data_IF_794055513625
#
_entry.id   IF_794055513625
#
_cell.length_a   1.000
_cell.length_b   1.000
_cell.length_c   1.000
_cell.angle_alpha   90.00
_cell.angle_beta   90.00
_cell.angle_gamma   90.00
#
_symmetry.space_group_name_H-M   'P 1'
#
loop_
_entity.id
_entity.type
_entity.pdbx_description
1 polymer ?
#
# COMPACT_ATOMS: atom_id res chain seq x y z
N UNK A 1 17.79 10.17 8.95
CA UNK A 1 18.58 10.08 8.04
C UNK A 1 18.94 11.54 7.44
N UNK A 2 20.19 11.89 7.81
CA UNK A 2 20.37 13.58 7.27
C UNK A 2 20.72 13.55 5.57
N UNK A 3 20.42 14.52 4.89
CA UNK A 3 20.44 14.48 3.52
C UNK A 3 20.70 16.23 3.49
N UNK A 4 21.01 16.26 2.58
CA UNK A 4 22.02 17.55 1.88
C UNK A 4 20.71 18.56 1.29
N UNK A 5 20.16 19.68 2.10
CA UNK A 5 18.99 20.24 2.05
C UNK A 5 19.61 21.10 0.53
N UNK A 6 20.56 21.21 0.40
CA UNK A 6 21.23 22.69 -0.34
C UNK A 6 21.77 21.89 -1.48
N UNK A 7 21.33 22.51 -3.26
CA UNK A 7 21.95 22.39 -4.46
C UNK A 7 20.82 21.83 -5.33
N UNK A 8 21.18 21.69 -6.25
CA UNK A 8 19.99 20.96 -7.25
C UNK A 8 19.38 19.52 -6.95
N UNK A 9 17.99 19.65 -7.02
CA UNK A 9 17.43 18.73 -7.20
C UNK A 9 18.08 17.28 -7.93
N UNK A 10 18.26 17.60 -9.06
CA UNK A 10 18.61 16.05 -9.69
C UNK A 10 20.16 15.59 -9.23
N UNK A 11 20.71 16.51 -8.49
CA UNK A 11 22.13 15.99 -7.64
C UNK A 11 21.62 15.15 -6.71
N UNK A 12 20.84 15.61 -5.98
CA UNK A 12 20.90 15.07 -4.54
C UNK A 12 19.52 14.03 -4.53
N UNK A 13 18.66 13.63 -5.52
CA UNK A 13 17.83 12.44 -5.57
C UNK A 13 18.51 11.17 -5.91
N UNK A 14 19.99 11.07 -6.96
CA UNK A 14 20.63 9.90 -6.67
C UNK A 14 21.43 9.47 -5.42
N UNK A 15 21.85 10.68 -4.59
CA UNK A 15 22.42 10.52 -3.31
C UNK A 15 21.67 10.15 -2.29
N UNK A 16 19.98 10.65 -2.42
CA UNK A 16 18.79 10.32 -1.59
C UNK A 16 18.79 8.91 -1.85
N UNK A 17 18.73 8.17 -2.87
CA UNK A 17 18.47 6.91 -3.36
C UNK A 17 19.02 5.37 -2.98
N UNK A 18 20.67 6.33 -3.09
CA UNK A 18 21.86 5.36 -2.77
C UNK A 18 21.90 5.19 -1.19
N UNK A 19 21.54 6.34 -0.58
CA UNK A 19 21.71 6.30 1.00
C UNK A 19 21.10 5.13 1.59
N UNK A 20 19.20 5.27 0.87
CA UNK A 20 18.43 4.85 1.34
C UNK A 20 18.49 3.56 1.03
N UNK A 21 19.20 2.93 0.02
CA UNK A 21 19.81 1.31 -0.42
C UNK A 21 20.81 1.15 0.23
N UNK A 22 21.55 1.46 0.85
CA UNK A 22 22.92 1.48 1.90
C UNK A 22 22.10 1.01 3.25
N UNK A 23 21.67 1.94 3.65
CA UNK A 23 20.21 1.82 4.88
C UNK A 23 19.42 0.42 5.02
N UNK A 24 19.41 0.38 3.67
CA UNK A 24 18.55 -1.24 3.46
C UNK A 24 19.38 -2.35 3.49
N UNK A 25 20.44 -2.54 2.72
CA UNK A 25 21.89 -3.27 2.71
C UNK A 25 22.23 -3.84 4.34
N UNK A 26 22.34 -3.00 4.89
CA UNK A 26 22.73 -3.05 6.27
C UNK A 26 22.06 -3.35 7.29
N UNK A 27 20.60 -3.00 6.89
CA UNK A 27 19.69 -2.96 8.06
C UNK A 27 18.05 -4.25 7.40
N UNK A 28 18.38 -4.66 6.68
CA UNK A 28 17.37 -4.97 5.77
C UNK A 28 16.06 -4.83 6.11
N UNK A 29 15.94 -3.43 5.83
CA UNK A 29 14.34 -2.53 5.86
C UNK A 29 14.52 -1.83 5.61
N UNK A 30 13.32 -1.19 5.11
CA UNK A 30 12.90 0.08 4.49
C UNK A 30 12.75 1.47 5.53
N UNK A 31 13.63 2.68 5.46
CA UNK A 31 12.51 3.69 6.53
C UNK A 31 11.57 4.45 6.17
N UNK A 32 10.22 3.78 6.85
CA UNK A 32 8.87 4.85 6.50
C UNK A 32 8.69 6.16 7.33
N UNK A 33 8.20 6.79 6.84
CA UNK A 33 7.57 7.87 7.57
C UNK A 33 6.04 8.43 7.37
N UNK A 34 5.40 8.76 8.16
CA UNK A 34 3.68 8.84 8.07
C UNK A 34 3.84 10.24 6.98
N UNK A 35 2.61 10.31 6.34
CA UNK A 35 2.47 11.15 4.81
C UNK A 35 1.61 11.99 5.56
N UNK A 36 0.74 12.46 6.55
CA UNK A 36 0.07 12.97 7.09
C UNK A 36 -0.37 12.06 8.30
N UNK A 37 -1.05 12.69 9.50
CA UNK A 37 -1.70 12.27 10.79
C UNK A 37 -3.18 11.85 10.34
N UNK A 38 -3.53 12.47 9.61
CA UNK A 38 -5.64 12.92 9.36
C UNK A 38 -5.91 12.81 7.65
N UNK A 39 -4.85 12.40 7.11
CA UNK A 39 -5.40 11.80 5.53
C UNK A 39 -4.97 10.34 4.63
N UNK A 40 -5.56 9.61 5.67
CA UNK A 40 -5.28 8.43 5.62
C UNK A 40 -6.46 7.69 4.47
N UNK A 41 -6.59 7.57 3.04
CA UNK A 41 -7.08 6.78 2.00
C UNK A 41 -7.76 8.28 1.08
N UNK A 42 -9.37 8.67 1.34
CA UNK A 42 -9.81 9.56 0.42
C UNK A 42 -9.61 9.52 -0.76
N UNK A 43 -10.52 10.44 -1.71
CA UNK A 43 -10.27 10.04 -3.39
C UNK A 43 -9.57 9.72 -3.84
N UNK A 44 -8.05 9.65 -3.32
CA UNK A 44 -6.79 9.51 -4.12
C UNK A 44 -6.76 8.33 -3.59
N UNK A 45 -6.70 7.89 -2.29
CA UNK A 45 -6.23 6.68 -1.75
C UNK A 45 -4.96 6.93 -0.73
N UNK A 46 -4.50 7.88 -0.32
CA UNK A 46 -3.06 7.64 0.34
C UNK A 46 -3.02 6.72 1.11
N UNK A 47 -1.81 6.46 1.46
CA UNK A 47 -1.26 4.94 2.08
C UNK A 47 -0.97 5.96 3.34
N UNK A 48 -0.61 5.17 4.59
CA UNK A 48 -0.51 5.69 6.04
C UNK A 48 1.13 6.34 6.08
N UNK A 49 1.38 5.18 5.67
CA UNK A 49 3.01 5.03 5.95
C UNK A 49 3.77 5.25 4.12
N UNK A 50 4.77 5.84 4.20
CA UNK A 50 5.23 5.49 2.16
C UNK A 50 6.97 5.94 2.69
N UNK A 51 7.72 5.22 1.75
CA UNK A 51 9.08 5.18 2.19
C UNK A 51 9.88 6.51 2.19
N UNK A 52 10.67 7.15 2.99
CA UNK A 52 11.57 8.34 3.80
C UNK A 52 11.99 8.29 2.10
N UNK A 53 12.76 7.81 1.52
CA UNK A 53 13.15 8.50 -0.37
C UNK A 53 11.62 9.06 -0.84
N UNK A 54 10.41 8.41 -1.15
CA UNK A 54 9.10 8.83 -1.91
C UNK A 54 8.88 9.97 -1.18
N UNK A 55 8.36 10.24 0.39
CA UNK A 55 8.29 11.31 1.06
C UNK A 55 8.97 12.43 0.75
N UNK A 56 10.38 12.51 0.90
CA UNK A 56 11.61 13.44 0.98
C UNK A 56 11.39 13.85 -0.60
N UNK A 57 11.34 13.36 -1.84
CA UNK A 57 11.04 13.60 -2.95
C UNK A 57 10.14 14.30 -3.44
N UNK A 58 9.03 13.78 -2.80
CA UNK A 58 7.37 14.29 -2.80
C UNK A 58 7.35 15.85 -2.18
N UNK A 59 8.30 16.23 -1.06
CA UNK A 59 8.27 17.35 -0.24
C UNK A 59 9.34 18.27 -1.34
N UNK A 60 10.08 18.09 -2.08
CA UNK A 60 11.35 18.47 -2.78
C UNK A 60 10.36 18.68 -4.34
N UNK A 61 9.35 18.19 -4.72
CA UNK A 61 8.25 18.08 -6.04
C UNK A 61 7.31 19.67 -5.60
N UNK A 62 7.10 19.42 -4.16
CA UNK A 62 6.07 20.87 -4.10
C UNK A 62 6.33 21.97 -3.66
N UNK A 63 8.04 21.87 -3.07
CA UNK A 63 8.77 23.22 -3.22
C UNK A 63 9.10 23.73 -4.66
N UNK A 64 9.61 23.04 -5.53
CA UNK A 64 9.73 23.37 -6.77
C UNK A 64 8.21 23.65 -7.61
N UNK A 65 7.14 22.78 -7.32
CA UNK A 65 5.64 23.00 -7.68
C UNK A 65 5.18 24.73 -7.23
N UNK A 66 5.66 24.84 -6.23
CA UNK A 66 5.26 26.08 -5.48
C UNK A 66 6.01 27.07 -6.17
N UNK A 67 7.79 27.08 -6.25
CA UNK A 67 8.17 27.60 -7.52
C UNK A 67 7.95 28.05 -8.96
N UNK A 68 7.30 27.18 -9.28
CA UNK A 68 6.74 27.51 -10.89
C UNK A 68 5.57 27.75 -10.82
N UNK A 69 4.32 27.34 -9.73
CA UNK A 69 3.27 27.93 -9.90
C UNK A 69 2.58 28.50 -9.27
N UNK A 70 3.64 29.65 -8.18
CA UNK A 70 3.26 30.37 -6.93
C UNK A 70 1.67 30.01 -6.52
N UNK A 71 1.51 28.27 -6.18
CA UNK A 71 -0.04 28.17 -5.54
C UNK A 71 0.56 26.35 -4.82
N UNK A 72 0.30 26.55 -3.78
CA UNK A 72 0.03 25.18 -2.95
C UNK A 72 -0.52 24.12 -3.82
N UNK A 73 0.17 22.65 -3.74
CA UNK A 73 -0.41 21.96 -4.60
C UNK A 73 -1.88 21.61 -3.84
N UNK A 74 -1.88 21.99 -2.77
CA UNK A 74 -2.82 20.87 -1.89
C UNK A 74 -2.35 19.15 -1.64
N UNK A 75 -1.27 18.60 -2.25
CA UNK A 75 -1.03 17.30 -1.66
C UNK A 75 -0.61 17.54 0.13
N UNK A 76 0.62 18.37 0.48
CA UNK A 76 1.25 18.44 1.84
C UNK A 76 0.71 19.11 2.68
N UNK A 77 -0.20 19.48 3.39
CA UNK A 77 -0.58 20.79 4.20
C UNK A 77 1.33 20.96 5.11
N UNK A 78 1.69 21.68 4.05
CA UNK A 78 3.06 23.08 5.21
C UNK A 78 1.95 23.31 5.83
N UNK A 79 2.34 23.22 7.24
CA UNK A 79 1.83 24.01 8.61
C UNK A 79 2.09 25.76 8.38
N UNK A 80 3.10 26.01 6.92
CA UNK A 80 3.28 27.31 6.96
C UNK A 80 2.08 27.41 6.67
N UNK A 81 0.83 28.06 6.90
CA UNK A 81 -0.18 29.13 6.54
C UNK A 81 0.58 30.40 6.21
N UNK A 82 0.20 30.72 5.56
CA UNK A 82 0.66 32.10 5.16
C UNK A 82 -0.04 33.32 5.98
N UNK A 83 1.07 33.87 7.00
CA UNK A 83 1.07 35.31 7.03
C UNK A 83 1.47 35.58 5.73
N UNK A 84 0.36 36.58 5.46
CA UNK A 84 0.84 37.15 4.10
C UNK A 84 1.54 38.51 4.39
N UNK A 85 2.13 38.51 5.33
CA UNK A 85 3.35 39.48 5.49
C UNK A 85 4.99 39.17 5.10
N UNK A 86 4.91 38.36 4.94
CA UNK A 86 6.56 37.74 4.82
C UNK A 86 7.28 37.17 3.42
N UNK A 87 6.66 37.92 2.04
CA UNK A 87 6.79 37.56 0.71
C UNK A 87 8.19 38.51 0.22
N UNK A 88 9.07 38.94 1.25
CA UNK A 88 10.10 39.84 1.09
C UNK A 88 11.40 39.50 1.21
N UNK A 89 11.44 38.32 2.23
CA UNK A 89 13.17 37.79 2.13
C UNK A 89 13.24 36.35 1.75
N UNK A 90 12.08 35.54 1.17
CA UNK A 90 12.56 34.55 0.14
C UNK A 90 12.88 34.80 -1.23
N UNK A 91 14.05 34.71 -1.69
CA UNK A 91 14.95 34.85 -3.06
C UNK A 91 13.85 33.52 -3.36
N UNK A 92 12.54 34.06 -4.29
CA UNK A 92 12.02 32.42 -4.60
C UNK A 92 12.50 32.51 -6.14
N UNK A 93 13.70 31.23 -6.46
CA UNK A 93 13.84 30.68 -7.66
C UNK A 93 12.79 30.62 -8.83
N UNK A 94 12.66 31.58 -9.48
CA UNK A 94 11.41 31.06 -10.53
C UNK A 94 11.65 30.30 -11.20
N UNK A 95 11.47 28.94 -11.13
CA UNK A 95 11.18 28.14 -12.25
C UNK A 95 10.27 28.35 -13.69
N UNK A 96 10.20 27.67 -14.02
CA UNK A 96 9.37 27.54 -15.39
C UNK A 96 8.87 26.43 -15.45
N UNK A 97 7.26 26.46 -15.55
CA UNK A 97 7.20 24.67 -15.53
C UNK A 97 7.31 23.40 -16.27
N UNK A 98 7.27 24.15 -17.60
CA UNK A 98 8.36 23.06 -18.36
C UNK A 98 9.49 22.59 -17.72
N UNK A 99 10.12 23.71 -16.96
CA UNK A 99 11.27 22.84 -16.12
C UNK A 99 10.86 21.87 -14.91
N UNK A 100 9.61 22.54 -14.10
CA UNK A 100 9.26 21.21 -13.20
C UNK A 100 8.51 20.39 -13.27
N UNK A 101 8.02 20.10 -14.88
CA UNK A 101 7.67 18.52 -15.64
C UNK A 101 9.00 17.58 -15.25
N UNK A 102 9.80 18.52 -16.28
CA UNK A 102 10.96 17.51 -16.65
C UNK A 102 11.51 16.81 -15.23
N UNK A 103 11.80 17.92 -14.06
CA UNK A 103 12.74 17.75 -13.31
C UNK A 103 11.62 16.45 -12.31
N UNK A 104 10.80 16.40 -12.30
CA UNK A 104 9.53 15.66 -11.51
C UNK A 104 9.58 14.49 -12.54
N UNK A 105 9.43 14.25 -13.84
CA UNK A 105 9.81 12.83 -14.59
C UNK A 105 10.92 12.40 -14.33
N UNK A 106 12.45 13.07 -14.70
CA UNK A 106 13.35 12.53 -14.25
C UNK A 106 13.67 11.83 -13.08
N UNK A 107 13.22 12.77 -12.01
CA UNK A 107 13.52 12.05 -10.87
C UNK A 107 12.39 10.87 -10.57
N UNK A 108 11.12 11.34 -11.14
CA UNK A 108 10.15 9.78 -11.22
C UNK A 108 10.98 8.76 -11.63
N UNK A 109 11.60 8.54 -12.77
CA UNK A 109 12.14 7.26 -13.23
C UNK A 109 13.35 6.97 -12.56
N UNK A 110 13.90 7.83 -11.58
CA UNK A 110 15.13 7.41 -10.89
C UNK A 110 14.65 7.21 -9.77
N UNK A 111 13.53 7.25 -8.78
CA UNK A 111 13.21 6.28 -7.93
C UNK A 111 12.04 4.67 -8.16
N UNK A 112 11.47 4.85 -9.86
CA UNK A 112 10.58 3.70 -10.02
C UNK A 112 11.80 2.60 -9.96
N UNK A 113 13.03 3.05 -10.33
CA UNK A 113 13.75 1.50 -10.54
C UNK A 113 14.56 1.76 -9.23
N UNK A 114 14.74 2.92 -8.42
CA UNK A 114 14.87 2.12 -7.12
C UNK A 114 13.66 1.37 -6.35
N UNK A 115 12.91 1.62 -6.79
CA UNK A 115 11.43 0.99 -5.36
C UNK A 115 11.24 -0.49 -6.89
N UNK A 116 11.73 -0.32 -7.80
CA UNK A 116 12.04 -1.73 -8.92
C UNK A 116 13.18 -2.86 -8.10
N UNK A 117 13.97 -2.13 -7.81
CA UNK A 117 15.31 -2.83 -7.32
C UNK A 117 14.93 -3.59 -5.90
N UNK A 118 14.39 -2.58 -5.15
CA UNK A 118 13.81 -3.12 -3.79
C UNK A 118 12.69 -4.17 -4.20
N UNK A 119 11.82 -4.09 -4.86
CA UNK A 119 10.80 -5.12 -5.22
C UNK A 119 11.66 -6.05 -5.24
N UNK A 120 12.62 -6.13 -6.25
CA UNK A 120 13.14 -7.71 -6.70
C UNK A 120 13.71 -8.07 -5.36
N UNK A 121 14.78 -7.81 -4.52
CA UNK A 121 15.23 -8.34 -3.39
C UNK A 121 13.89 -8.56 -2.38
N UNK A 122 13.12 -7.71 -2.05
CA UNK A 122 11.71 -7.78 -1.05
C UNK A 122 10.94 -9.52 -1.64
N UNK A 123 11.14 -9.80 -3.27
CA UNK A 123 10.42 -10.79 -3.35
C UNK A 123 11.49 -12.11 -3.19
N UNK A 124 12.82 -11.99 -3.42
CA UNK A 124 13.45 -13.17 -3.36
C UNK A 124 14.02 -13.62 -2.19
N UNK A 125 13.64 -12.41 -0.97
CA UNK A 125 13.80 -12.95 0.17
C UNK A 125 12.04 -13.10 0.99
N UNK A 126 11.02 -12.71 0.88
CA UNK A 126 9.70 -13.15 0.75
C UNK A 126 9.93 -11.80 1.82
N UNK A 127 10.58 -10.78 2.31
CA UNK A 127 10.04 -9.48 3.09
C UNK A 127 8.64 -8.36 2.49
N UNK A 128 7.89 -9.36 3.38
CA UNK A 128 6.54 -8.43 3.64
C UNK A 128 6.59 -6.86 4.04
N UNK A 129 7.53 -6.65 4.63
CA UNK A 129 7.49 -5.28 5.91
C UNK A 129 8.04 -4.35 4.02
N UNK A 130 9.00 -4.32 3.57
CA UNK A 130 9.86 -3.91 2.27
C UNK A 130 8.68 -3.70 1.22
N UNK A 131 8.17 -4.57 0.95
CA UNK A 131 7.11 -5.09 -0.57
C UNK A 131 5.99 -4.31 -0.06
N UNK A 132 5.03 -4.53 1.35
CA UNK A 132 4.15 -3.03 1.70
C UNK A 132 4.65 -1.76 1.44
N UNK A 133 6.20 -1.10 2.68
CA UNK A 133 6.96 0.07 2.18
C UNK A 133 7.00 0.50 0.73
N UNK A 134 7.23 -0.53 -0.41
CA UNK A 134 7.57 0.40 -2.01
C UNK A 134 6.26 0.39 -2.37
N UNK A 135 5.07 -0.55 -2.12
CA UNK A 135 3.43 -0.25 -2.47
C UNK A 135 3.51 1.20 -1.87
N UNK A 136 3.68 1.73 -0.64
CA UNK A 136 3.08 2.68 -0.30
C UNK A 136 3.77 4.09 -1.25
N UNK A 137 5.49 3.66 -1.29
CA UNK A 137 6.07 4.35 -1.97
C UNK A 137 5.57 4.85 -3.51
N UNK A 138 4.80 3.59 -3.87
CA UNK A 138 4.56 3.45 -5.79
C UNK A 138 3.43 4.37 -5.73
N UNK A 139 2.56 4.23 -4.44
CA UNK A 139 1.15 4.95 -4.70
C UNK A 139 0.98 6.38 -4.51
N UNK A 140 1.94 6.66 -3.31
CA UNK A 140 2.38 7.91 -3.08
C UNK A 140 2.67 8.73 -4.64
N UNK A 141 3.87 8.38 -5.18
CA UNK A 141 3.95 8.90 -6.48
C UNK A 141 3.03 8.70 -7.25
N UNK A 142 2.31 8.00 -7.30
CA UNK A 142 1.17 7.84 -8.40
C UNK A 142 -0.05 8.86 -7.99
N UNK A 143 -0.22 9.43 -6.76
CA UNK A 143 -1.04 9.95 -6.30
C UNK A 143 -0.85 11.89 -6.71
N UNK A 144 0.16 11.59 -6.12
CA UNK A 144 1.42 13.23 -6.54
C UNK A 144 1.30 13.67 -7.81
N UNK A 145 1.72 12.73 -8.69
CA UNK A 145 1.88 12.82 -10.54
C UNK A 145 0.09 13.27 -10.77
N UNK A 146 -0.58 12.54 -10.02
CA UNK A 146 -2.26 12.86 -10.26
C UNK A 146 -2.57 14.28 -10.56
N UNK A 147 -2.02 14.91 -9.20
CA UNK A 147 -2.71 16.03 -8.93
C UNK A 147 -1.50 17.15 -9.89
N UNK A 148 -0.27 17.00 -10.14
CA UNK A 148 0.97 17.69 -10.82
C UNK A 148 -0.06 17.58 -12.18
N UNK A 149 -0.61 16.62 -12.38
CA UNK A 149 -0.90 16.05 -14.32
C UNK A 149 -2.43 17.31 -14.39
N UNK A 150 -3.20 17.29 -13.00
CA UNK A 150 -4.28 18.16 -13.09
C UNK A 150 -4.12 19.75 -13.40
N UNK A 151 -2.95 19.96 -12.23
CA UNK A 151 -2.54 21.77 -12.11
C UNK A 151 -2.16 22.09 -13.71
N UNK A 152 -1.45 21.16 -14.08
CA UNK A 152 -0.50 21.51 -15.55
C UNK A 152 -1.22 21.53 -16.76
N UNK A 153 -2.56 20.94 -16.56
CA UNK A 153 -3.77 20.73 -17.61
C UNK A 153 -4.63 22.15 -17.35
N UNK A 154 -4.96 22.74 -16.11
CA UNK A 154 -5.22 23.37 -15.44
C UNK A 154 -5.35 25.00 -16.43
N UNK A 155 -3.70 25.23 -16.06
CA UNK A 155 -2.85 26.42 -16.13
C UNK A 155 -2.21 27.14 -17.15
N UNK A 156 -1.64 25.94 -17.92
CA UNK A 156 -0.31 26.17 -19.08
C UNK A 156 -1.10 26.11 -20.15
N UNK A 157 -1.25 24.98 -20.32
CA UNK A 157 -1.40 24.29 -21.84
C UNK A 157 -3.01 23.83 -22.01
N UNK A 158 -3.57 24.48 -22.82
CA UNK A 158 -4.68 24.03 -23.67
C UNK A 158 -4.35 23.46 -24.91
N UNK A 159 -4.71 21.66 -25.01
CA UNK A 159 -4.26 21.07 -25.68
C UNK A 159 -4.28 21.29 -27.58
N UNK A 160 -3.03 21.84 -27.29
CA UNK A 160 -2.53 21.83 -29.03
C UNK A 160 -2.13 20.18 -29.29
N UNK A 161 -2.46 19.45 -30.76
CA UNK A 161 -2.15 18.80 -31.04
C UNK A 161 -1.28 17.64 -30.12
N UNK A 162 -1.96 16.15 -30.17
CA UNK A 162 -1.92 14.81 -29.82
C UNK A 162 -1.47 14.21 -28.05
N UNK A 163 -1.11 14.91 -27.37
CA UNK A 163 -0.27 15.10 -26.33
C UNK A 163 -0.81 15.62 -24.81
N UNK A 164 -2.06 14.93 -24.34
CA UNK A 164 -2.58 15.65 -23.17
C UNK A 164 -1.65 15.05 -21.95
N UNK A 165 -0.80 16.03 -21.75
CA UNK A 165 0.35 15.63 -20.51
C UNK A 165 1.45 14.16 -20.51
N UNK A 166 1.72 14.30 -21.39
CA UNK A 166 2.65 13.05 -22.12
C UNK A 166 3.59 12.49 -21.11
N UNK A 167 4.18 13.44 -20.49
CA UNK A 167 5.44 12.81 -19.85
C UNK A 167 5.36 12.62 -18.56
N UNK A 168 4.10 13.04 -17.86
CA UNK A 168 4.09 13.34 -16.61
C UNK A 168 2.62 11.59 -16.62
N UNK A 169 1.80 11.86 -17.44
CA UNK A 169 0.59 11.30 -17.52
C UNK A 169 1.31 9.32 -18.20
N UNK A 170 2.49 9.44 -18.40
CA UNK A 170 3.47 8.26 -18.59
C UNK A 170 4.11 7.59 -17.02
N UNK A 171 4.42 8.27 -16.65
CA UNK A 171 5.07 8.29 -15.27
C UNK A 171 4.12 7.77 -14.38
N UNK A 172 2.74 8.61 -14.36
CA UNK A 172 1.30 8.21 -13.37
C UNK A 172 1.07 6.80 -14.07
N UNK A 173 1.27 6.43 -15.36
CA UNK A 173 0.87 4.89 -15.68
C UNK A 173 1.69 3.41 -15.12
N UNK A 174 3.28 4.14 -15.33
CA UNK A 174 4.08 3.50 -14.73
C UNK A 174 3.84 3.35 -13.47
N UNK A 175 3.61 3.81 -12.57
CA UNK A 175 3.62 3.91 -11.22
C UNK A 175 2.20 3.07 -10.53
N UNK A 176 1.40 3.56 -11.80
CA UNK A 176 -0.06 3.02 -11.16
C UNK A 176 -0.14 1.32 -11.70
N UNK A 177 0.80 0.51 -12.70
CA UNK A 177 1.38 -0.61 -13.07
C UNK A 177 2.13 -1.26 -12.26
N UNK A 178 3.10 -0.51 -11.28
CA UNK A 178 4.29 -0.58 -10.41
C UNK A 178 2.92 -1.20 -9.29
N UNK A 179 2.17 -0.71 -8.77
CA UNK A 179 1.23 -0.61 -7.52
C UNK A 179 0.53 -1.78 -7.65
N UNK A 180 0.31 -1.99 -9.02
CA UNK A 180 -1.30 -3.38 -9.25
C UNK A 180 0.05 -4.46 -8.93
N UNK A 181 0.63 -4.54 -9.67
CA UNK A 181 1.46 -5.55 -9.96
C UNK A 181 2.34 -6.32 -8.39
N UNK A 182 2.90 -5.15 -7.80
CA UNK A 182 3.40 -5.22 -6.38
C UNK A 182 2.63 -5.37 -5.52
N UNK A 183 0.83 -5.10 -5.64
CA UNK A 183 -0.43 -5.60 -4.82
C UNK A 183 -0.51 -7.13 -4.92
N UNK A 184 -0.92 -7.31 -6.27
CA UNK A 184 -0.82 -8.79 -6.80
C UNK A 184 0.19 -10.04 -6.20
N UNK A 185 1.58 -9.40 -5.91
CA UNK A 185 2.56 -10.17 -5.59
C UNK A 185 2.69 -10.77 -4.24
N UNK A 186 2.23 -9.69 -3.58
CA UNK A 186 1.50 -9.26 -1.78
C UNK A 186 0.60 -10.33 -1.62
N UNK A 187 -0.69 -10.40 -2.30
CA UNK A 187 -1.75 -10.94 -2.33
C UNK A 187 -1.31 -12.67 -2.33
N UNK A 188 -0.02 -13.33 -3.70
CA UNK A 188 0.37 -14.52 -4.06
C UNK A 188 0.60 -14.81 -2.74
N UNK A 189 1.82 -14.06 -1.92
CA UNK A 189 2.79 -14.48 -1.29
C UNK A 189 1.45 -14.77 0.30
N UNK A 190 1.28 -13.70 0.07
CA UNK A 190 0.40 -13.75 2.02
C UNK A 190 -0.20 -15.67 1.48
N UNK A 191 -0.89 -15.42 0.17
CA UNK A 191 -1.85 -16.83 0.39
C UNK A 191 -1.26 -18.16 0.04
N UNK A 192 0.31 -17.78 -0.36
CA UNK A 192 1.34 -19.19 -0.13
C UNK A 192 1.79 -19.05 1.00
N UNK A 193 1.58 -18.14 1.74
CA UNK A 193 2.22 -18.25 3.96
C UNK A 193 1.07 -19.02 4.16
N UNK A 194 -0.25 -18.79 3.93
CA UNK A 194 -1.58 -19.82 4.47
C UNK A 194 -1.72 -20.89 4.03
N UNK A 195 -1.71 -21.18 2.74
CA UNK A 195 -2.14 -22.37 2.13
C UNK A 195 -1.10 -23.45 2.46
N UNK A 196 0.53 -22.93 2.52
CA UNK A 196 1.59 -24.09 2.57
C UNK A 196 1.96 -24.39 3.82
N UNK A 197 1.66 -23.30 4.84
CA UNK A 197 2.51 -23.10 6.23
C UNK A 197 1.40 -23.33 7.23
N UNK A 198 0.07 -22.48 6.88
CA UNK A 198 -0.40 -22.22 7.95
C UNK A 198 -1.72 -23.00 8.73
N UNK A 199 -2.11 -23.55 7.16
CA UNK A 199 -3.11 -24.08 7.28
C UNK A 199 -3.02 -25.66 6.98
N UNK A 200 -2.01 -26.47 7.22
CA UNK A 200 -1.21 -27.77 6.74
C UNK A 200 -0.75 -28.45 8.48
N UNK A 201 -1.64 -28.24 9.39
CA UNK A 201 -1.29 -28.78 10.36
C UNK A 201 -2.10 -30.32 10.73
N UNK A 202 -1.21 -31.35 10.39
CA UNK A 202 -1.40 -32.78 10.27
C UNK A 202 -2.38 -33.71 11.24
N UNK A 203 -2.38 -33.21 12.57
CA UNK A 203 -3.39 -33.52 13.66
C UNK A 203 -4.41 -33.27 13.87
N UNK A 204 -4.74 -31.91 13.27
CA UNK A 204 -5.87 -31.39 12.94
C UNK A 204 -6.38 -32.04 11.39
N UNK A 205 -6.00 -32.59 10.59
CA UNK A 205 -6.19 -32.69 9.63
C UNK A 205 -6.28 -34.03 9.42
N UNK A 206 -6.26 -34.83 10.87
CA UNK A 206 -6.07 -36.58 10.64
C UNK A 206 -7.70 -37.15 11.26
N UNK A 207 -8.93 -36.42 10.03
CA UNK A 207 -10.65 -36.41 10.35
C UNK A 207 -10.83 -37.87 10.70
N UNK A 208 -9.83 -39.51 9.74
CA UNK A 208 -10.38 -40.41 10.54
C UNK A 208 -9.77 -41.06 11.98
N UNK A 209 -9.42 -40.41 12.70
CA UNK A 209 -8.73 -40.98 13.98
C UNK A 209 -9.88 -41.42 14.86
N UNK A 210 -9.47 -42.27 15.74
CA UNK A 210 -10.47 -42.61 16.14
C UNK A 210 -10.77 -41.99 17.79
N UNK A 211 -9.44 -41.26 17.93
CA UNK A 211 -9.39 -40.30 19.14
C UNK A 211 -9.94 -38.86 19.09
N UNK A 212 -10.55 -38.67 19.81
CA UNK A 212 -10.62 -37.30 20.44
C UNK A 212 -9.89 -35.71 20.16
N UNK A 213 -9.63 -34.88 19.23
CA UNK A 213 -8.98 -34.00 19.11
C UNK A 213 -8.43 -32.97 20.15
N UNK A 214 -7.75 -32.89 21.10
CA UNK A 214 -7.59 -32.05 22.63
C UNK A 214 -8.95 -32.78 23.25
N UNK A 215 -9.66 -33.72 23.58
CA UNK A 215 -10.76 -34.45 24.09
C UNK A 215 -11.64 -33.62 24.34
N UNK A 216 -12.00 -32.62 22.63
CA UNK A 216 -13.08 -32.02 22.01
C UNK A 216 -12.87 -31.16 23.13
N UNK A 217 -12.00 -30.29 23.73
CA UNK A 217 -12.54 -28.80 24.05
C UNK A 217 -11.87 -27.70 23.32
N UNK A 218 -11.29 -28.29 21.90
CA UNK A 218 -10.87 -26.95 21.23
C UNK A 218 -11.23 -27.20 20.20
N UNK A 219 -11.58 -26.12 18.87
CA UNK A 219 -11.19 -26.08 17.91
C UNK A 219 -9.77 -26.53 16.84
N UNK A 220 -9.59 -26.60 15.79
CA UNK A 220 -8.80 -26.92 15.25
C UNK A 220 -7.36 -25.74 15.42
N UNK A 221 -6.27 -25.81 15.35
CA UNK A 221 -4.96 -24.73 15.06
C UNK A 221 -4.74 -24.38 13.94
N UNK A 222 -5.56 -25.25 12.64
CA UNK A 222 -5.76 -24.84 11.31
C UNK A 222 -6.36 -23.88 11.29
N UNK A 223 -7.78 -23.62 11.46
CA UNK A 223 -8.88 -22.74 11.73
C UNK A 223 -8.26 -21.05 12.41
N UNK A 224 -8.06 -21.78 13.76
CA UNK A 224 -7.57 -21.06 14.83
C UNK A 224 -6.22 -19.88 14.63
N UNK A 225 -5.09 -20.64 13.64
CA UNK A 225 -3.97 -20.22 13.34
C UNK A 225 -4.26 -19.32 12.18
N UNK A 226 -4.99 -19.10 10.74
CA UNK A 226 -5.63 -19.09 9.87
C UNK A 226 -6.57 -17.75 10.30
N UNK A 227 -6.96 -18.07 10.95
CA UNK A 227 -8.25 -16.38 11.58
C UNK A 227 -6.83 -15.62 12.38
N UNK A 228 -5.98 -15.97 12.81
CA UNK A 228 -5.01 -15.50 13.87
C UNK A 228 -4.45 -14.75 13.02
N UNK A 229 -3.91 -15.09 11.66
CA UNK A 229 -2.92 -14.42 10.94
C UNK A 229 -3.72 -13.60 9.54
N UNK A 230 -4.78 -13.77 9.20
CA UNK A 230 -5.53 -13.05 8.92
C UNK A 230 -5.91 -11.42 9.70
N UNK A 231 -6.39 -11.46 10.71
CA UNK A 231 -6.24 -10.19 11.65
C UNK A 231 -5.33 -9.83 11.75
N UNK A 232 -4.28 -10.43 12.19
CA UNK A 232 -2.99 -9.42 12.22
C UNK A 232 -2.48 -9.03 11.01
N UNK A 233 -2.34 -9.87 10.13
CA UNK A 233 -2.49 -9.10 8.28
C UNK A 233 -3.42 -7.96 8.07
N UNK A 234 -5.07 -8.08 8.53
CA UNK A 234 -5.59 -6.67 7.96
C UNK A 234 -5.22 -5.17 8.77
N UNK A 235 -4.58 -5.67 9.82
CA UNK A 235 -3.94 -4.44 10.97
C UNK A 235 -2.65 -3.78 10.12
N UNK A 236 -1.90 -4.75 9.68
CA UNK A 236 -0.49 -4.54 8.82
C UNK A 236 -1.09 -3.60 7.49
N UNK A 237 -2.15 -4.80 6.89
CA UNK A 237 -2.14 -3.89 4.95
C UNK A 237 -2.62 -2.41 5.43
N UNK A 238 -3.79 -2.45 6.33
CA UNK A 238 -4.42 -0.90 6.58
C UNK A 238 -3.62 0.15 7.31
N UNK A 239 -2.47 -0.30 7.68
CA UNK A 239 -1.32 0.85 8.47
C UNK A 239 -0.27 0.96 7.20
N UNK A 240 -0.13 -0.19 6.26
CA UNK A 240 1.21 -0.05 5.54
C UNK A 240 0.70 0.64 3.86
N UNK A 241 -0.74 -0.28 3.21
CA UNK A 241 -0.63 0.25 1.94
C UNK A 241 -2.30 1.03 1.48
N UNK A 242 -2.50 1.59 0.43
CA UNK A 242 -4.13 2.31 0.67
C UNK A 242 -4.84 1.66 0.99
N UNK A 243 -5.55 2.59 1.83
CA UNK A 243 -7.01 1.76 2.00
C UNK A 243 -8.06 0.68 1.02
N UNK A 244 -7.93 1.42 -0.22
CA UNK A 244 -8.68 0.56 -0.91
C UNK A 244 -7.74 -0.89 -1.49
N UNK A 245 -6.60 -0.18 -1.56
CA UNK A 245 -5.42 -1.84 -1.94
C UNK A 245 -5.66 -2.65 -0.74
N UNK A 246 -5.48 -2.18 0.31
CA UNK A 246 -5.66 -3.05 1.30
C UNK A 246 -6.89 -3.99 1.27
N UNK A 247 -7.66 -3.31 1.59
CA UNK A 247 -9.59 -4.44 1.28
C UNK A 247 -9.13 -4.92 -0.31
N UNK A 248 -8.76 -4.41 -1.21
CA UNK A 248 -8.62 -5.50 -2.52
C UNK A 248 -7.95 -6.74 -2.13
N UNK A 249 -6.65 -6.36 -1.54
CA UNK A 249 -5.80 -7.75 -0.90
C UNK A 249 -6.38 -8.60 -0.16
N UNK A 250 -7.16 -8.16 0.95
CA UNK A 250 -7.30 -8.86 2.15
C UNK A 250 -8.74 -9.63 1.88
N UNK A 251 -9.83 -9.01 0.64
CA UNK A 251 -10.57 -9.62 0.29
C UNK A 251 -10.18 -10.93 -0.97
N UNK A 252 -8.79 -11.00 -1.68
CA UNK A 252 -8.48 -11.73 -2.13
C UNK A 252 -7.56 -12.89 -1.28
N UNK A 253 -7.61 -12.73 -0.15
CA UNK A 253 -6.82 -13.39 0.87
C UNK A 253 -7.82 -14.25 1.09
N UNK A 254 -8.92 -13.94 1.73
CA UNK A 254 -10.08 -14.63 2.23
C UNK A 254 -11.02 -15.44 1.17
N UNK A 255 -10.91 -14.75 0.20
CA UNK A 255 -11.59 -15.42 -0.71
C UNK A 255 -10.79 -17.08 -1.50
N UNK A 256 -9.08 -17.06 -1.77
CA UNK A 256 -8.48 -18.09 -2.06
C UNK A 256 -8.06 -18.89 -0.64
N UNK A 257 -8.14 -18.72 0.25
CA UNK A 257 -8.20 -19.47 1.54
C UNK A 257 -9.27 -19.97 2.00
N UNK A 258 -10.78 -19.20 1.48
CA UNK A 258 -12.06 -19.74 2.50
C UNK A 258 -12.25 -20.88 1.00
N UNK A 259 -12.24 -20.84 -0.02
CA UNK A 259 -12.25 -21.55 -1.35
C UNK A 259 -11.38 -22.90 -1.02
N UNK A 260 -10.21 -22.80 -0.58
CA UNK A 260 -9.60 -24.43 0.05
C UNK A 260 -9.88 -24.70 0.87
N UNK A 261 -10.50 -24.22 1.73
CA UNK A 261 -11.43 -24.40 3.51
C UNK A 261 -12.60 -25.37 2.89
N UNK A 262 -13.62 -24.38 1.82
CA UNK A 262 -14.80 -25.33 1.47
C UNK A 262 -14.75 -26.49 0.89
N UNK A 263 -13.88 -26.23 0.14
CA UNK A 263 -13.15 -27.79 -0.92
C UNK A 263 -12.59 -28.81 0.19
N UNK A 264 -11.95 -28.62 1.53
CA UNK A 264 -11.49 -29.58 2.08
C UNK A 264 -12.33 -29.97 2.47
N UNK A 265 -13.57 -29.27 3.45
CA UNK A 265 -14.22 -29.16 4.70
C UNK A 265 -15.63 -30.59 3.89
N UNK A 266 -15.67 -29.52 2.91
CA UNK A 266 -17.04 -30.69 2.12
C UNK A 266 -17.08 -31.93 1.68
N UNK A 267 -15.22 -32.36 1.52
CA UNK A 267 -15.04 -33.55 1.26
C UNK A 267 -14.61 -34.54 2.91
N UNK A 268 -14.11 -33.85 3.68
CA UNK A 268 -13.97 -34.86 4.82
C UNK A 268 -15.06 -36.05 4.93
N UNK A 269 -14.16 -37.22 5.57
CA UNK A 269 -14.86 -38.10 6.22
C UNK A 269 -14.31 -38.36 7.30
N UNK A 270 -15.20 -37.79 8.53
CA UNK A 270 -14.95 -37.51 9.96
C UNK A 270 -15.54 -39.31 10.55
N UNK A 271 -14.46 -39.34 11.56
CA UNK A 271 -15.10 -40.25 12.54
C UNK A 271 -16.08 -39.32 13.37
N UNK A 272 -16.33 -40.43 14.08
CA UNK A 272 -17.49 -40.11 15.32
C UNK A 272 -16.61 -39.06 16.30
N UNK A 273 -15.03 -39.84 16.85
CA UNK A 273 -14.62 -39.25 17.39
C UNK A 273 -14.23 -37.73 17.36
N UNK A 274 -13.99 -37.29 15.51
CA UNK A 274 -14.11 -35.84 15.10
C UNK A 274 -14.88 -35.39 14.74
N UNK A 275 -16.02 -35.69 14.75
CA UNK A 275 -17.53 -35.13 14.40
C UNK A 275 -17.61 -33.38 14.91
N UNK A 276 -17.58 -33.37 16.44
CA UNK A 276 -17.46 -32.52 17.15
C UNK A 276 -16.50 -31.28 16.40
N UNK A 277 -15.52 -31.44 16.38
CA UNK A 277 -13.70 -30.84 15.73
C UNK A 277 -14.33 -30.57 14.54
N UNK A 278 -14.63 -31.16 13.98
CA UNK A 278 -15.47 -30.39 12.13
C UNK A 278 -16.50 -29.65 12.58
N UNK A 279 -17.76 -30.01 13.04
CA UNK A 279 -18.80 -28.84 13.13
C UNK A 279 -18.11 -27.84 14.01
N UNK A 280 -17.34 -27.93 14.84
CA UNK A 280 -16.86 -26.34 15.58
C UNK A 280 -15.94 -25.84 14.52
N UNK A 281 -15.20 -26.11 13.42
CA UNK A 281 -14.33 -25.63 13.07
C UNK A 281 -15.15 -25.03 11.59
N UNK A 282 -16.60 -25.55 11.58
CA UNK A 282 -17.34 -25.17 10.30
C UNK A 282 -17.81 -23.80 11.27
N UNK A 283 -17.88 -24.06 12.34
CA UNK A 283 -18.85 -22.99 12.84
C UNK A 283 -17.81 -21.67 13.02
N UNK A 284 -16.52 -21.44 13.27
CA UNK A 284 -15.90 -20.98 13.66
C UNK A 284 -15.73 -20.11 12.01
N UNK A 285 -15.26 -21.01 11.39
CA UNK A 285 -15.14 -20.23 9.95
C UNK A 285 -16.48 -19.59 9.44
N UNK A 286 -17.86 -19.83 9.72
CA UNK A 286 -19.28 -19.16 9.39
C UNK A 286 -18.70 -17.91 10.26
N UNK A 287 -18.82 -17.76 11.64
CA UNK A 287 -18.78 -16.40 12.52
C UNK A 287 -17.29 -15.75 12.41
N UNK A 288 -16.83 -16.10 11.73
CA UNK A 288 -15.49 -15.23 11.26
C UNK A 288 -16.04 -14.46 9.88
N UNK A 289 -16.43 -15.26 8.85
CA UNK A 289 -16.65 -14.76 7.36
C UNK A 289 -18.02 -13.51 7.97
N UNK A 290 -18.83 -13.97 8.97
CA UNK A 290 -20.09 -13.02 9.14
C UNK A 290 -19.03 -11.58 9.99
N UNK A 291 -18.18 -12.04 10.63
CA UNK A 291 -17.47 -11.08 11.99
C UNK A 291 -16.66 -9.63 10.60
N UNK A 292 -15.80 -10.48 9.37
CA UNK A 292 -15.16 -9.68 8.60
C UNK A 292 -16.30 -8.88 7.61
N UNK A 293 -17.63 -9.64 7.01
CA UNK A 293 -18.02 -8.79 6.27
C UNK A 293 -19.02 -7.44 7.17
N UNK A 294 -19.63 -8.20 8.22
CA UNK A 294 -20.00 -6.99 9.01
C UNK A 294 -20.03 -5.51 9.35
N UNK A 295 -18.75 -5.14 8.96
CA UNK A 295 -18.06 -3.72 9.46
C UNK A 295 -18.04 -3.33 7.83
N UNK A 296 -17.52 -4.32 6.98
CA UNK A 296 -17.47 -3.39 5.51
C UNK A 296 -19.35 -3.27 4.58
N UNK A 297 -19.74 -3.84 5.06
CA UNK A 297 -21.72 -3.65 4.99
C UNK A 297 -22.16 -2.44 5.34
N UNK A 298 -21.65 -2.13 6.91
CA UNK A 298 -21.79 -0.46 7.71
C UNK A 298 -21.37 0.55 7.19
N UNK A 299 -19.96 0.33 5.88
CA UNK A 299 -19.29 1.63 5.77
C UNK A 299 -20.28 1.98 4.28
N UNK A 300 -20.38 0.38 3.61
CA UNK A 300 -21.61 0.66 2.25
C UNK A 300 -22.44 1.29 2.63
N UNK A 301 -23.42 1.19 3.70
CA UNK A 301 -24.59 1.90 3.80
C UNK A 301 -24.10 3.30 4.20
N UNK A 302 -22.96 3.60 5.00
CA UNK A 302 -22.51 4.89 5.23
C UNK A 302 -21.65 5.88 3.59
N UNK A 303 -21.81 5.25 2.52
CA UNK A 303 -21.20 5.55 1.20
C UNK A 303 -22.73 5.86 0.48
N UNK A 304 -23.62 5.05 0.63
CA UNK A 304 -25.28 5.11 -0.30
C UNK A 304 -25.84 6.30 0.78
N UNK A 305 -25.43 6.44 2.12
CA UNK A 305 -26.61 7.63 2.60
C UNK A 305 -26.37 8.86 2.72
N UNK A 306 -25.52 8.99 1.91
CA UNK A 306 -25.12 11.31 1.90
C UNK A 306 -25.44 11.53 0.19
N UNK A 307 -26.43 10.83 -0.24
CA UNK A 307 -26.94 11.82 -1.82
C UNK A 307 -28.22 11.86 -1.59
N UNK A 308 -28.66 11.69 0.18
CA UNK A 308 -30.07 12.30 0.02
C UNK A 308 -30.24 13.27 0.82
N UNK A 309 -29.78 14.43 1.19
CA UNK A 309 -29.94 16.04 1.79
C UNK A 309 -29.45 16.94 0.66
#
# INVERSE_FOLDING_TARGET
MEVLEEGNLMDRVPILLQRDLEFYQTHQRVLQEPICSGVVGGKLDFPRYASFAAIKLIRWWEDEYFASYRKPSGLLHTEKEMNEGDFSSVTVKTSDPDKFVQLVTKSADLLLEHIHRLSQESLDHADLSVLTATIGAASLVKNSLSVYMQAATTTICPPKGDEKGGALKLSFKQYSQMSEALAERLLDLHCRLLLLYIMQDADCLHWEDTQPFFESERGSYTVQMWWHYMRGTQTDLWNSVPPKMAQKIFAGMLNETLSVLTVRYTQIVTSVARSTLHLVDICNMLLLHRRTLAPHLREWRGLCGTAAQ
#
